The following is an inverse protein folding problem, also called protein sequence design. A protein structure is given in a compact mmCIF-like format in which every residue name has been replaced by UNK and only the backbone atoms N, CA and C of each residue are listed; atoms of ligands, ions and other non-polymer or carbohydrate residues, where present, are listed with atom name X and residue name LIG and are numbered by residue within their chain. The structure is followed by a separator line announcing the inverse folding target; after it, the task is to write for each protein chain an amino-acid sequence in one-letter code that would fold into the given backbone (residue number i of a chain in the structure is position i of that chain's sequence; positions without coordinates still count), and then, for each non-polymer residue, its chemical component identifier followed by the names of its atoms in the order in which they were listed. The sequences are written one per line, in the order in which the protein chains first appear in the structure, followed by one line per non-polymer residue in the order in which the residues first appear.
data_IF_004631290251
#
_entry.id   IF_004631290251
#
_cell.length_a   1.000
_cell.length_b   1.000
_cell.length_c   1.000
_cell.angle_alpha   90.00
_cell.angle_beta   90.00
_cell.angle_gamma   90.00
#
_symmetry.space_group_name_H-M   'P 1'
#
loop_
_entity.id
_entity.type
_entity.pdbx_description
1 polymer ?
#
# COMPACT_ATOMS: atom_id res chain seq x y z
N UNK A 1 -36.47 -11.91 -8.06
CA UNK A 1 -35.42 -11.40 -7.47
C UNK A 1 -34.66 -13.13 -6.66
N UNK A 2 -35.64 -13.72 -6.22
CA UNK A 2 -35.09 -14.94 -5.64
C UNK A 2 -34.09 -15.57 -6.09
N UNK A 3 -34.19 -16.25 -7.77
CA UNK A 3 -33.57 -17.06 -8.43
C UNK A 3 -31.77 -15.60 -8.43
N UNK A 4 -31.52 -14.55 -8.95
CA UNK A 4 -30.72 -14.34 -8.67
C UNK A 4 -29.76 -14.23 -7.84
N UNK A 5 -30.20 -14.07 -6.39
CA UNK A 5 -29.77 -14.10 -5.06
C UNK A 5 -29.09 -15.44 -4.94
N UNK A 6 -29.65 -16.39 -5.18
CA UNK A 6 -29.32 -18.13 -5.14
C UNK A 6 -28.04 -18.38 -5.97
N UNK A 7 -28.32 -17.57 -6.90
CA UNK A 7 -26.89 -17.95 -8.15
C UNK A 7 -25.74 -17.05 -7.24
N UNK A 8 -25.81 -15.90 -6.84
CA UNK A 8 -24.39 -15.40 -6.14
C UNK A 8 -23.67 -16.04 -4.75
N UNK A 9 -24.66 -16.74 -4.18
CA UNK A 9 -23.92 -17.00 -3.11
C UNK A 9 -23.76 -19.09 -3.32
N UNK A 10 -23.92 -19.35 -4.59
CA UNK A 10 -23.56 -20.66 -5.10
C UNK A 10 -21.99 -19.82 -5.82
N UNK A 11 -21.98 -18.90 -6.08
CA UNK A 11 -20.36 -18.68 -6.80
C UNK A 11 -19.47 -17.98 -6.07
N UNK A 12 -20.05 -17.71 -5.01
CA UNK A 12 -18.79 -17.15 -3.38
C UNK A 12 -18.71 -18.26 -2.74
N UNK A 13 -19.61 -19.49 -3.06
CA UNK A 13 -18.84 -20.41 -1.92
C UNK A 13 -17.98 -21.57 -2.97
N UNK A 14 -18.22 -21.35 -4.02
CA UNK A 14 -17.38 -22.20 -5.01
C UNK A 14 -16.16 -21.40 -4.79
N UNK A 15 -15.89 -20.28 -4.73
CA UNK A 15 -14.81 -19.46 -4.91
C UNK A 15 -13.90 -19.82 -3.66
N UNK A 16 -14.52 -19.78 -2.21
CA UNK A 16 -14.46 -19.59 -0.95
C UNK A 16 -13.86 -21.45 -0.36
N UNK A 17 -14.48 -22.50 -1.06
CA UNK A 17 -14.16 -23.54 -0.91
C UNK A 17 -12.64 -24.25 -1.95
N UNK A 18 -12.47 -23.45 -3.39
CA UNK A 18 -11.22 -23.86 -4.09
C UNK A 18 -10.07 -22.59 -3.35
N UNK A 19 -10.18 -21.46 -2.46
CA UNK A 19 -9.23 -20.99 -1.60
C UNK A 19 -9.20 -21.49 -0.34
N UNK A 20 -9.84 -22.40 0.22
CA UNK A 20 -9.85 -23.37 1.16
C UNK A 20 -8.65 -24.41 1.08
N UNK A 21 -9.00 -24.72 -0.20
CA UNK A 21 -8.44 -26.20 -0.57
C UNK A 21 -7.58 -25.88 -1.38
N UNK A 22 -6.81 -24.43 -1.38
CA UNK A 22 -5.78 -23.86 -1.47
C UNK A 22 -4.64 -23.78 -0.13
N UNK A 23 -5.09 -23.62 0.72
CA UNK A 23 -4.69 -23.67 2.47
C UNK A 23 -4.79 -22.20 2.45
N UNK A 24 -5.93 -21.25 1.85
CA UNK A 24 -5.82 -20.11 2.57
C UNK A 24 -7.11 -20.35 4.44
N UNK A 25 -6.06 -19.79 5.16
CA UNK A 25 -7.59 -20.18 6.57
C UNK A 25 -8.80 -20.10 6.47
N UNK A 26 -9.57 -19.86 6.90
CA UNK A 26 -11.26 -19.78 6.53
C UNK A 26 -11.38 -18.27 7.17
N UNK A 27 -10.36 -17.86 8.58
CA UNK A 27 -10.89 -17.04 9.30
C UNK A 27 -10.55 -15.70 8.50
N UNK A 28 -9.85 -15.79 7.55
CA UNK A 28 -8.71 -14.87 6.82
C UNK A 28 -9.81 -14.41 5.61
N UNK A 29 -10.62 -15.26 5.31
CA UNK A 29 -11.42 -14.79 4.30
C UNK A 29 -12.83 -14.14 5.13
N UNK A 30 -12.87 -13.44 4.06
CA UNK A 30 -14.34 -12.45 4.48
C UNK A 30 -14.82 -12.03 3.00
N UNK A 31 -16.05 -12.90 3.22
CA UNK A 31 -17.34 -12.16 2.32
C UNK A 31 -18.25 -11.09 2.38
N UNK A 32 -18.34 -10.62 1.44
CA UNK A 32 -18.88 -8.94 0.68
C UNK A 32 -17.75 -8.26 1.76
N UNK A 33 -16.77 -8.08 1.72
CA UNK A 33 -15.45 -7.46 2.29
C UNK A 33 -15.95 -5.84 2.24
N UNK A 34 -16.50 -4.57 3.29
CA UNK A 34 -16.65 -3.46 3.27
C UNK A 34 -15.29 -2.69 2.82
N UNK A 35 -15.05 -1.94 1.49
CA UNK A 35 -13.94 -1.37 1.35
C UNK A 35 -13.87 0.35 2.16
N UNK A 36 -15.46 0.68 1.55
CA UNK A 36 -15.78 1.67 2.13
C UNK A 36 -17.22 1.78 2.77
N UNK A 37 -17.63 3.32 3.08
CA UNK A 37 -19.69 2.92 3.69
C UNK A 37 -20.34 2.28 2.74
N UNK A 38 -20.17 2.38 1.50
CA UNK A 38 -21.03 2.37 0.33
C UNK A 38 -20.46 1.14 -0.38
N UNK A 39 -19.01 0.45 -0.73
CA UNK A 39 -18.86 -0.60 -1.54
C UNK A 39 -18.17 -1.45 -1.00
N UNK A 40 -18.45 -3.06 -1.13
CA UNK A 40 -18.66 -4.41 -1.18
C UNK A 40 -17.40 -4.74 -2.40
N UNK A 41 -16.45 -5.39 -1.95
CA UNK A 41 -16.31 -6.23 -2.68
C UNK A 41 -16.28 -8.18 -2.27
N UNK A 42 -16.43 -8.45 -3.40
CA UNK A 42 -17.11 -10.44 -3.02
C UNK A 42 -16.35 -10.63 -1.87
N UNK A 43 -14.89 -10.70 -2.31
CA UNK A 43 -14.54 -11.12 -1.18
C UNK A 43 -12.81 -10.33 -0.71
N UNK A 44 -12.40 -10.55 0.51
CA UNK A 44 -11.30 -10.10 0.76
C UNK A 44 -10.87 -11.00 1.98
N UNK A 45 -9.33 -11.22 1.61
CA UNK A 45 -8.25 -11.68 2.29
C UNK A 45 -7.45 -11.18 2.83
N UNK A 46 -7.76 -11.22 4.45
CA UNK A 46 -7.07 -10.45 5.55
C UNK A 46 -5.94 -11.12 5.93
N UNK A 47 -4.98 -10.63 6.64
CA UNK A 47 -3.52 -11.37 7.31
C UNK A 47 -4.33 -11.27 8.92
N UNK A 48 -4.27 -12.22 9.09
CA UNK A 48 -4.99 -12.58 10.60
C UNK A 48 -4.17 -12.21 11.79
N UNK A 49 -2.97 -11.25 11.26
CA UNK A 49 -1.77 -11.04 12.99
C UNK A 49 -2.57 -9.77 12.83
N UNK A 50 -2.71 -8.93 11.64
CA UNK A 50 -2.19 -7.51 11.60
C UNK A 50 -3.88 -6.79 11.11
N UNK A 51 -4.91 -8.17 10.36
CA UNK A 51 -6.07 -7.28 9.89
C UNK A 51 -6.13 -7.15 8.65
N UNK A 52 -5.00 -6.39 8.25
CA UNK A 52 -4.80 -5.75 6.66
C UNK A 52 -5.39 -6.51 5.32
N UNK A 53 -5.83 -5.95 4.71
CA UNK A 53 -6.36 -6.74 3.72
C UNK A 53 -5.10 -6.72 2.89
N UNK A 54 -5.27 -8.00 2.32
CA UNK A 54 -3.67 -8.72 1.10
C UNK A 54 -4.28 -8.86 0.00
N UNK A 55 -5.36 -9.36 -0.10
CA UNK A 55 -5.86 -9.64 -1.81
C UNK A 55 -7.29 -9.21 -1.50
N UNK A 56 -7.76 -8.49 -2.77
CA UNK A 56 -9.46 -8.71 -3.06
C UNK A 56 -9.96 -9.28 -4.36
N UNK A 57 -11.01 -9.95 -4.33
CA UNK A 57 -11.18 -10.84 -4.85
C UNK A 57 -12.59 -10.40 -5.57
N UNK A 58 -12.93 -9.88 -7.00
CA UNK A 58 -14.24 -10.17 -7.51
C UNK A 58 -14.88 -11.37 -8.35
N UNK A 59 -15.64 -11.36 -7.80
CA UNK A 59 -16.68 -12.99 -9.01
C UNK A 59 -17.00 -12.34 -9.93
N UNK A 60 -17.00 -12.83 -11.10
CA UNK A 60 -17.99 -12.73 -12.35
C UNK A 60 -18.10 -13.94 -12.90
N UNK A 61 -19.33 -14.62 -13.33
CA UNK A 61 -19.68 -15.68 -13.80
C UNK A 61 -19.74 -15.16 -15.53
N UNK A 62 -19.43 -16.11 -16.49
CA UNK A 62 -19.31 -16.17 -17.84
C UNK A 62 -20.52 -17.06 -18.58
N UNK A 63 -21.65 -16.77 -18.90
CA UNK A 63 -22.69 -17.11 -19.17
C UNK A 63 -22.79 -17.06 -20.68
N UNK A 64 -23.71 -16.08 -20.96
CA UNK A 64 -23.85 -15.81 -22.48
C UNK A 64 -22.83 -14.63 -23.24
N UNK A 65 -22.75 -14.03 -21.87
CA UNK A 65 -21.28 -13.08 -22.31
C UNK A 65 -19.89 -13.45 -22.69
N UNK A 66 -19.47 -13.32 -23.84
CA UNK A 66 -18.17 -13.48 -24.07
C UNK A 66 -17.02 -12.88 -22.75
N UNK A 67 -16.05 -13.91 -22.76
CA UNK A 67 -14.99 -14.27 -21.61
C UNK A 67 -14.25 -12.58 -21.44
N UNK A 68 -14.24 -12.20 -22.59
CA UNK A 68 -13.65 -10.86 -23.06
C UNK A 68 -14.58 -9.76 -22.32
N UNK A 69 -15.60 -9.99 -22.30
CA UNK A 69 -16.37 -8.47 -21.94
C UNK A 69 -16.44 -8.47 -20.31
N UNK A 70 -16.59 -10.00 -19.82
CA UNK A 70 -16.80 -10.33 -18.42
C UNK A 70 -15.53 -9.98 -17.46
N UNK A 71 -14.85 -10.27 -18.60
CA UNK A 71 -13.26 -9.99 -17.66
C UNK A 71 -12.70 -8.12 -17.60
N UNK A 72 -13.29 -7.57 -18.85
CA UNK A 72 -13.36 -6.08 -18.71
C UNK A 72 -14.18 -5.25 -17.59
N UNK A 73 -15.40 -6.46 -17.17
CA UNK A 73 -16.74 -5.57 -16.20
C UNK A 73 -15.54 -5.75 -14.56
N UNK A 74 -15.25 -7.08 -14.69
CA UNK A 74 -13.97 -7.20 -13.66
C UNK A 74 -13.26 -6.47 -13.35
N UNK A 75 -12.40 -6.23 -14.52
CA UNK A 75 -11.01 -5.16 -14.63
C UNK A 75 -11.73 -3.50 -13.42
N UNK A 76 -13.19 -2.90 -14.41
CA UNK A 76 -13.55 -2.30 -14.09
C UNK A 76 -14.00 -1.43 -12.73
N UNK A 77 -14.65 -3.30 -12.08
CA UNK A 77 -14.84 -3.26 -10.85
C UNK A 77 -13.72 -3.29 -9.64
N UNK A 78 -12.71 -4.03 -10.08
CA UNK A 78 -11.32 -3.77 -9.23
C UNK A 78 -10.95 -2.60 -9.37
N UNK A 79 -11.00 -2.09 -10.24
CA UNK A 79 -10.22 -0.61 -10.64
C UNK A 79 -10.55 0.31 -9.51
N UNK A 80 -12.29 0.22 -9.92
CA UNK A 80 -13.11 1.12 -8.65
C UNK A 80 -12.87 1.08 -7.14
N UNK A 81 -12.24 -0.33 -7.14
CA UNK A 81 -11.99 -0.80 -5.41
C UNK A 81 -10.84 -0.51 -4.91
N UNK A 82 -9.88 -0.52 -6.12
CA UNK A 82 -8.19 -0.47 -5.85
C UNK A 82 -7.69 1.42 -5.68
N UNK A 83 -8.57 2.57 -6.60
CA UNK A 83 -8.43 3.78 -6.43
C UNK A 83 -9.02 4.28 -4.77
N UNK A 84 -9.65 3.59 -4.40
CA UNK A 84 -10.20 3.43 -2.54
C UNK A 84 -8.97 2.71 -1.31
N UNK A 85 -8.59 1.99 -1.88
CA UNK A 85 -7.34 1.28 -1.00
C UNK A 85 -6.10 2.40 -0.85
N UNK A 86 -6.13 2.45 0.24
CA UNK A 86 -4.92 3.04 1.14
C UNK A 86 -3.83 1.89 0.82
N UNK A 87 -3.66 0.58 1.33
CA UNK A 87 -2.96 -0.05 1.42
C UNK A 87 -3.03 -1.04 0.09
N UNK A 88 -1.21 -1.15 -0.19
CA UNK A 88 -1.12 -2.22 -1.32
C UNK A 88 -1.76 -3.60 -1.37
N UNK A 89 -2.79 -3.70 -2.02
CA UNK A 89 -3.63 -5.28 -2.14
C UNK A 89 -3.61 -5.60 -3.33
N UNK A 90 -3.83 -7.07 -3.48
CA UNK A 90 -3.68 -7.75 -4.78
C UNK A 90 -4.98 -7.44 -4.98
N UNK A 91 -5.13 -7.54 -6.44
CA UNK A 91 -7.03 -7.26 -7.60
C UNK A 91 -6.82 -8.52 -7.86
N UNK A 92 -7.42 -9.44 -7.66
CA UNK A 92 -7.86 -10.41 -8.83
C UNK A 92 -9.15 -10.97 -9.28
N UNK A 93 -9.62 -11.22 -10.28
CA UNK A 93 -11.10 -11.81 -10.41
C UNK A 93 -11.39 -12.80 -10.45
N UNK A 94 -11.75 -13.86 -10.07
CA UNK A 94 -12.32 -15.28 -10.25
C UNK A 94 -13.62 -15.59 -11.55
N UNK A 95 -12.90 -15.47 -12.28
CA UNK A 95 -14.16 -15.93 -13.03
C UNK A 95 -14.82 -17.45 -13.35
N UNK A 96 -15.97 -17.40 -13.03
CA UNK A 96 -16.50 -19.18 -13.36
C UNK A 96 -17.40 -19.14 -14.42
N UNK A 97 -16.73 -20.35 -15.30
CA UNK A 97 -17.49 -20.67 -16.79
C UNK A 97 -19.15 -21.84 -16.27
N UNK A 98 -20.08 -21.30 -16.35
CA UNK A 98 -21.05 -22.36 -16.04
C UNK A 98 -21.33 -23.24 -17.42
N UNK A 99 -20.84 -23.04 -18.50
CA UNK A 99 -20.47 -24.18 -19.22
C UNK A 99 -19.76 -25.47 -19.14
N UNK A 100 -17.91 -24.98 -18.65
CA UNK A 100 -17.26 -25.71 -18.56
C UNK A 100 -17.17 -25.89 -16.72
N UNK A 101 -17.90 -24.90 -16.16
CA UNK A 101 -17.81 -25.29 -14.45
C UNK A 101 -15.81 -24.81 -14.04
N UNK A 102 -15.56 -24.46 -15.20
CA UNK A 102 -14.29 -24.00 -14.67
C UNK A 102 -13.78 -22.63 -13.85
N UNK A 103 -12.68 -22.70 -13.03
CA UNK A 103 -12.72 -21.29 -11.92
C UNK A 103 -11.39 -20.80 -12.99
N UNK A 104 -11.34 -20.14 -13.68
CA UNK A 104 -10.37 -18.96 -13.50
C UNK A 104 -9.64 -17.96 -12.63
N UNK A 105 -8.62 -17.87 -12.40
CA UNK A 105 -8.15 -16.60 -11.57
C UNK A 105 -7.61 -15.54 -12.23
N UNK A 106 -7.57 -14.49 -12.82
CA UNK A 106 -6.91 -13.13 -13.39
C UNK A 106 -6.36 -12.29 -12.49
N UNK A 107 -5.10 -11.90 -12.34
CA UNK A 107 -4.33 -10.97 -11.90
C UNK A 107 -4.09 -9.71 -12.09
N UNK A 108 -5.18 -8.95 -12.04
CA UNK A 108 -5.67 -7.41 -12.19
C UNK A 108 -4.16 -6.47 -11.61
N UNK A 109 -3.41 -7.02 -10.74
CA UNK A 109 -2.92 -5.65 -9.82
C UNK A 109 -2.34 -4.75 -10.52
N UNK A 110 -1.04 -5.06 -11.46
CA UNK A 110 -0.59 -4.29 -11.78
C UNK A 110 -1.59 -3.19 -13.37
N UNK A 111 -2.37 -4.14 -13.91
CA UNK A 111 -3.38 -3.70 -14.67
C UNK A 111 -4.08 -2.24 -14.48
N UNK A 112 -4.56 -2.20 -12.84
CA UNK A 112 -5.76 -1.10 -12.62
C UNK A 112 -4.60 -0.26 -11.69
N UNK A 113 -3.26 -0.27 -11.61
CA UNK A 113 -2.48 0.24 -10.93
C UNK A 113 -1.82 1.46 -11.83
N UNK A 114 -1.62 0.93 -12.97
CA UNK A 114 -1.43 1.47 -14.24
C UNK A 114 -2.36 1.91 -15.61
N UNK A 115 -3.62 1.34 -15.09
CA UNK A 115 -4.79 1.45 -15.73
C UNK A 115 -4.70 1.21 -17.25
N UNK A 116 -4.47 -0.01 -16.95
CA UNK A 116 -3.71 -0.66 -18.33
C UNK A 116 -4.36 -2.28 -18.34
N UNK A 117 -4.59 -2.41 -19.41
CA UNK A 117 -6.30 -4.20 -18.83
C UNK A 117 -5.13 -4.65 -19.78
N UNK A 118 -4.43 -4.62 -20.71
CA UNK A 118 -3.74 -5.72 -21.07
C UNK A 118 -2.39 -6.13 -20.10
N UNK A 119 -2.31 -5.47 -18.99
CA UNK A 119 -0.83 -6.27 -18.31
C UNK A 119 -1.77 -7.11 -16.91
N UNK A 120 -3.32 -7.97 -17.57
CA UNK A 120 -4.11 -9.00 -17.02
C UNK A 120 -2.88 -9.84 -16.76
N UNK A 121 -3.34 -10.57 -16.22
CA UNK A 121 -2.08 -12.06 -16.18
C UNK A 121 -3.32 -13.06 -16.15
N UNK A 122 -3.38 -13.73 -17.20
CA UNK A 122 -4.99 -14.83 -17.11
C UNK A 122 -4.24 -15.89 -16.75
N UNK A 123 -5.22 -16.55 -16.32
CA UNK A 123 -4.85 -18.18 -15.75
C UNK A 123 -4.10 -18.26 -14.33
N UNK A 124 -4.11 -17.46 -13.69
CA UNK A 124 -3.10 -16.75 -12.55
C UNK A 124 -3.28 -18.25 -11.35
N UNK A 125 -2.03 -18.89 -11.13
CA UNK A 125 -1.86 -19.39 -9.80
C UNK A 125 -1.86 -17.99 -8.35
N UNK A 126 -3.20 -18.37 -7.87
CA UNK A 126 -2.76 -17.69 -6.68
C UNK A 126 -1.39 -18.59 -5.45
N UNK A 127 -0.84 -17.28 -4.92
CA UNK A 127 0.20 -17.98 -4.07
C UNK A 127 -0.52 -18.25 -2.63
N UNK A 128 0.63 -19.46 -2.05
CA UNK A 128 0.05 -19.38 -1.07
C UNK A 128 -0.26 -18.41 0.26
N UNK A 129 -1.01 -18.33 1.06
CA UNK A 129 -1.33 -17.56 1.86
C UNK A 129 0.39 -16.57 2.86
N UNK A 130 0.83 -17.44 3.46
CA UNK A 130 1.92 -17.01 3.98
C UNK A 130 2.91 -16.34 3.04
N UNK A 131 2.82 -16.88 1.79
CA UNK A 131 3.87 -15.71 0.49
C UNK A 131 3.26 -14.63 0.54
N UNK A 132 1.72 -14.80 0.58
CA UNK A 132 0.87 -13.18 0.32
C UNK A 132 1.11 -12.56 1.40
N UNK A 133 0.94 -12.82 2.64
CA UNK A 133 1.17 -12.46 4.30
C UNK A 133 2.86 -11.61 4.05
N UNK A 134 3.53 -12.21 3.83
CA UNK A 134 4.79 -11.77 3.43
C UNK A 134 5.01 -10.84 2.35
N UNK A 135 4.82 -10.90 1.59
CA UNK A 135 4.84 -9.86 0.09
C UNK A 135 3.77 -8.55 0.61
N UNK A 136 3.11 -8.97 1.60
CA UNK A 136 2.23 -7.45 1.70
C UNK A 136 2.82 -6.73 2.91
N UNK A 137 3.40 -7.46 3.91
CA UNK A 137 4.22 -6.99 5.09
C UNK A 137 5.12 -6.50 4.75
N UNK A 138 6.27 -6.93 3.96
CA UNK A 138 7.62 -6.35 2.94
C UNK A 138 6.87 -4.89 2.48
N UNK A 139 5.97 -4.92 1.46
CA UNK A 139 5.15 -3.88 0.83
C UNK A 139 4.59 -2.21 1.78
N UNK A 140 4.48 -2.78 3.09
CA UNK A 140 3.92 -1.93 4.10
C UNK A 140 5.60 -1.15 4.76
N UNK A 141 6.30 -2.08 4.83
CA UNK A 141 7.82 -1.80 5.73
C UNK A 141 8.24 -0.64 4.56
N UNK A 142 8.34 -1.22 3.28
CA UNK A 142 9.00 -0.05 2.24
C UNK A 142 8.50 0.72 2.00
N UNK A 143 6.74 0.82 2.14
CA UNK A 143 6.09 2.57 2.18
C UNK A 143 6.30 3.49 3.18
N UNK A 144 6.57 2.50 4.44
CA UNK A 144 7.16 3.23 5.50
C UNK A 144 8.60 3.63 5.51
N UNK A 145 9.38 3.22 5.33
CA UNK A 145 10.69 3.66 5.01
C UNK A 145 10.67 4.71 3.76
N UNK A 146 10.27 4.83 2.64
CA UNK A 146 9.68 5.49 1.84
C UNK A 146 9.51 6.93 2.07
N UNK A 147 8.43 7.24 3.18
CA UNK A 147 7.74 8.02 3.54
C UNK A 147 8.54 8.79 4.84
N UNK A 148 9.53 8.05 5.51
CA UNK A 148 10.52 8.58 6.38
C UNK A 148 11.59 8.91 5.42
N UNK A 149 12.05 8.51 4.35
CA UNK A 149 13.35 8.79 3.82
C UNK A 149 12.47 10.35 2.78
N UNK A 150 11.36 10.38 2.45
CA UNK A 150 10.70 11.47 2.02
C UNK A 150 10.89 12.44 3.25
N UNK A 151 10.09 12.40 4.16
CA UNK A 151 10.21 13.27 5.25
C UNK A 151 11.41 13.90 5.41
N UNK A 152 12.70 12.94 5.53
CA UNK A 152 13.86 13.49 5.68
C UNK A 152 14.71 14.30 4.87
N UNK A 153 14.08 14.21 3.40
CA UNK A 153 14.91 15.19 2.17
C UNK A 153 14.27 16.24 2.17
N UNK A 154 12.82 16.45 2.53
CA UNK A 154 11.80 18.02 2.98
C UNK A 154 12.63 18.36 4.27
N UNK A 155 13.18 17.70 5.43
CA UNK A 155 13.89 18.24 6.39
C UNK A 155 15.05 19.07 6.03
N UNK A 156 15.96 17.67 5.10
CA UNK A 156 17.37 18.51 4.65
C UNK A 156 17.11 19.90 3.93
N UNK A 157 16.15 19.93 2.61
CA UNK A 157 16.38 20.92 2.01
C UNK A 157 15.58 21.72 2.82
N UNK A 158 14.86 22.22 3.90
CA UNK A 158 14.26 23.28 5.07
C UNK A 158 15.96 23.76 5.75
N UNK A 159 16.84 22.48 6.41
CA UNK A 159 17.83 23.41 7.11
C UNK A 159 18.74 23.64 6.28
N UNK A 160 19.38 23.07 5.14
CA UNK A 160 20.72 23.09 4.01
C UNK A 160 19.85 24.07 3.14
N UNK A 161 19.25 24.25 2.72
CA UNK A 161 18.64 25.40 1.56
C UNK A 161 18.02 26.52 2.18
N UNK A 162 16.64 26.52 2.66
CA UNK A 162 15.79 27.47 3.12
C UNK A 162 16.65 28.58 4.03
N UNK A 163 17.05 28.32 5.25
CA UNK A 163 17.38 28.58 6.61
C UNK A 163 19.02 29.27 6.20
N UNK A 164 19.74 29.13 5.85
CA UNK A 164 20.88 30.11 4.93
C UNK A 164 21.17 30.93 4.40
N UNK A 165 19.64 30.84 3.53
CA UNK A 165 19.18 31.93 2.64
C UNK A 165 18.44 32.94 3.58
N UNK A 166 17.91 32.67 4.34
CA UNK A 166 17.26 33.51 5.20
C UNK A 166 17.99 34.20 6.19
N UNK A 167 19.26 33.65 6.78
CA UNK A 167 20.48 34.38 7.50
C UNK A 167 21.10 35.14 6.50
N UNK A 168 21.52 34.97 5.20
CA UNK A 168 22.00 35.69 4.04
C UNK A 168 21.42 37.28 4.03
N UNK A 169 20.03 36.63 3.83
CA UNK A 169 19.39 37.91 3.91
C UNK A 169 19.15 38.80 4.98
N UNK A 170 18.98 38.29 6.06
CA UNK A 170 19.26 38.81 7.25
C UNK A 170 20.41 40.03 7.56
N UNK A 171 21.67 39.22 6.80
CA UNK A 171 22.66 40.09 7.14
C UNK A 171 23.19 41.22 5.99
N UNK A 172 22.79 40.56 5.07
CA UNK A 172 22.68 41.74 3.45
C UNK A 172 21.71 42.98 3.92
N UNK A 173 20.69 42.55 5.03
CA UNK A 173 19.56 44.12 5.36
C UNK A 173 20.12 44.73 5.93
N UNK A 174 21.03 44.11 7.17
CA UNK A 174 22.01 44.66 8.32
C UNK A 174 22.74 45.84 7.54
N UNK A 175 23.36 45.19 6.88
CA UNK A 175 24.66 45.46 6.03
C UNK A 175 24.47 46.69 4.78
N UNK A 176 23.45 47.06 4.50
CA UNK A 176 22.69 47.86 3.73
C UNK A 176 21.43 48.86 4.58
N UNK A 177 21.81 49.20 5.94
CA UNK A 177 21.55 50.09 7.08
C UNK A 177 19.45 49.86 6.70
N UNK A 178 19.22 49.12 6.32
CA UNK A 178 17.57 49.24 6.07
C UNK A 178 16.79 48.28 7.43
N UNK A 179 18.17 47.52 8.22
CA UNK A 179 17.12 46.74 9.56
C UNK A 179 18.48 46.64 10.63
N UNK A 180 19.05 47.36 11.47
CA UNK A 180 19.60 47.57 12.50
C UNK A 180 19.47 45.90 13.28
N UNK A 181 20.64 44.64 13.57
CA UNK A 181 20.60 43.64 13.97
C UNK A 181 21.48 44.03 14.89
N UNK A 182 20.80 44.29 16.43
CA UNK A 182 21.69 44.48 17.60
C UNK A 182 22.21 42.97 17.91
N UNK A 183 23.33 42.78 18.52
CA UNK A 183 24.92 42.15 18.55
C UNK A 183 23.09 40.92 19.61
N UNK A 184 22.50 41.00 20.50
CA UNK A 184 21.54 40.33 21.10
C UNK A 184 20.87 40.00 20.20
N UNK A 185 19.68 40.02 19.18
CA UNK A 185 19.36 39.97 18.26
C UNK A 185 20.16 38.43 17.20
N UNK A 186 21.22 38.83 17.11
CA UNK A 186 22.25 37.84 15.92
C UNK A 186 22.07 37.13 17.13
N UNK A 187 22.46 36.94 17.76
CA UNK A 187 22.90 35.48 18.83
C UNK A 187 21.53 34.65 18.81
N UNK A 188 20.04 35.86 19.05
CA UNK A 188 18.67 34.77 19.08
C UNK A 188 18.54 33.90 18.51
N UNK A 189 18.52 34.78 17.11
CA UNK A 189 18.84 34.28 15.58
C UNK A 189 19.63 32.99 15.77
N UNK A 190 20.73 33.22 15.82
CA UNK A 190 21.85 31.86 16.25
C UNK A 190 21.27 30.74 16.64
N UNK A 191 21.19 31.11 18.03
CA UNK A 191 20.33 30.26 18.93
C UNK A 191 19.59 29.37 18.51
N UNK A 192 18.68 30.11 18.22
CA UNK A 192 17.12 29.81 17.86
C UNK A 192 17.64 28.51 16.42
N UNK A 193 18.40 29.10 15.43
CA UNK A 193 19.02 28.06 14.62
C UNK A 193 19.57 26.78 14.98
N UNK A 194 20.60 26.56 15.77
CA UNK A 194 21.44 25.83 16.45
C UNK A 194 20.17 24.92 16.95
N UNK A 195 19.38 25.17 17.81
CA UNK A 195 18.18 24.44 18.54
C UNK A 195 17.45 23.94 17.57
N UNK A 196 17.06 24.43 15.95
CA UNK A 196 16.37 23.91 15.54
C UNK A 196 17.20 22.88 14.53
N UNK A 197 18.34 22.55 14.18
CA UNK A 197 19.19 21.71 13.79
C UNK A 197 19.53 20.56 14.78
N UNK A 198 19.23 20.51 15.95
CA UNK A 198 19.07 19.70 16.76
C UNK A 198 18.31 18.45 17.08
N UNK A 199 16.75 18.52 16.65
CA UNK A 199 16.30 17.32 16.36
C UNK A 199 16.58 16.47 14.86
N UNK A 200 17.33 17.41 14.04
CA UNK A 200 17.59 16.40 12.84
C UNK A 200 19.14 15.41 12.84
N UNK A 201 19.84 16.33 13.96
CA UNK A 201 21.12 15.56 14.40
C UNK A 201 20.86 13.97 15.02
N UNK A 202 19.69 14.18 16.28
CA UNK A 202 19.19 13.14 16.91
C UNK A 202 18.38 12.13 16.05
N UNK A 203 17.62 12.51 15.01
CA UNK A 203 16.93 11.41 13.98
C UNK A 203 18.06 10.90 13.29
N UNK A 204 18.92 11.27 12.99
CA UNK A 204 20.03 10.72 11.93
C UNK A 204 20.72 9.60 12.75
N UNK A 205 20.97 9.84 14.25
CA UNK A 205 21.93 8.69 14.81
C UNK A 205 20.63 7.70 15.41
N UNK A 206 19.49 8.09 15.60
CA UNK A 206 18.25 6.81 15.66
C UNK A 206 17.81 6.00 14.31
N UNK A 207 18.11 6.44 13.09
CA UNK A 207 18.10 5.93 12.29
C UNK A 207 19.29 4.94 11.94
N UNK A 208 20.67 5.78 11.80
CA UNK A 208 21.33 4.30 11.87
C UNK A 208 21.92 3.44 13.30
N UNK A 209 20.98 3.75 14.27
CA UNK A 209 21.06 2.87 15.34
C UNK A 209 19.89 1.48 14.92
N UNK A 210 18.69 2.18 14.81
CA UNK A 210 17.50 1.63 14.13
C UNK A 210 17.94 0.22 13.05
N UNK A 211 18.56 0.71 12.10
CA UNK A 211 19.08 0.08 10.98
C UNK A 211 19.70 -1.35 11.58
N UNK A 212 21.20 -0.51 11.85
CA UNK A 212 22.33 -1.53 12.79
C UNK A 212 21.56 -2.86 13.57
N UNK A 213 20.45 -2.20 14.54
CA UNK A 213 19.78 -3.67 15.40
C UNK A 213 19.10 -3.88 14.59
N UNK A 214 17.94 -3.94 13.70
CA UNK A 214 17.43 -4.55 12.33
C UNK A 214 17.86 -5.30 11.64
N UNK A 215 19.70 -5.20 11.29
CA UNK A 215 20.08 -5.86 10.71
C UNK A 215 21.03 -7.05 11.49
N UNK A 216 21.48 -6.64 12.76
CA UNK A 216 21.99 -7.71 13.52
C UNK A 216 20.68 -8.74 13.64
N UNK A 217 19.43 -8.45 14.34
CA UNK A 217 18.21 -9.31 14.51
C UNK A 217 18.23 -10.32 13.40
N UNK A 218 18.36 -9.99 11.85
CA UNK A 218 18.17 -10.90 10.38
C UNK A 218 19.48 -11.43 10.34
N UNK A 219 20.66 -11.34 11.02
CA UNK A 219 22.06 -12.20 10.93
C UNK A 219 21.68 -13.23 12.30
N UNK A 220 20.81 -13.19 13.51
CA UNK A 220 20.45 -13.98 14.31
C UNK A 220 20.02 -15.13 13.70
N UNK A 221 18.61 -14.33 13.27
CA UNK A 221 17.73 -15.41 12.53
C UNK A 221 18.01 -15.92 11.43
N UNK A 222 19.64 -15.52 10.69
CA UNK A 222 19.67 -16.71 9.65
C UNK A 222 20.90 -17.29 9.91
N UNK A 223 21.26 -17.56 10.82
CA UNK A 223 22.36 -18.48 11.81
C UNK A 223 21.89 -19.88 12.58
N UNK A 224 20.28 -19.57 12.83
CA UNK A 224 19.32 -21.13 13.43
C UNK A 224 19.05 -21.84 12.51
#
# INVERSE_FOLDING_TARGET
MAKVERDLFEYESIVMDALISMGYPKESIVLEGQIDARRFVDIIINDLDTGLPLMMIEIKSCGERTQTAVRKIAFDSLKRYYEKTTTPVKAVAAILDRQKVELEFIDFTEAVKENDYDRAICNYKLPPYEILKIGARQKVINREREKQKQRFNVLKILCWGVFPIICLTLILLDAFGVYTLSTLRLITVGAGAIAALIPCFKEIKIGEISLKHQIEKQKEENEE
#
